data_IF_599879615528
#
_entry.id   IF_599879615528
#
_cell.length_a   1.000
_cell.length_b   1.000
_cell.length_c   1.000
_cell.angle_alpha   90.00
_cell.angle_beta   90.00
_cell.angle_gamma   90.00
#
_symmetry.space_group_name_H-M   'P 1'
#
loop_
_entity.id
_entity.type
_entity.pdbx_description
1 polymer ?
#
# COMPACT_ATOMS: atom_id res chain seq x y z
N UNK A 1 11.25 20.66 6.15
CA UNK A 1 10.39 21.00 4.98
C UNK A 1 11.09 20.16 3.84
N UNK A 2 10.13 19.66 3.05
CA UNK A 2 10.73 18.46 2.20
C UNK A 2 10.64 19.67 1.17
N UNK A 3 11.98 19.91 0.47
CA UNK A 3 12.22 20.51 -0.52
C UNK A 3 12.85 19.71 -1.89
N UNK A 4 12.06 19.97 -3.26
CA UNK A 4 12.61 19.90 -4.45
C UNK A 4 13.94 20.06 -4.63
N UNK A 5 14.98 18.72 -4.65
CA UNK A 5 15.92 19.13 -5.09
C UNK A 5 16.18 18.43 -6.02
N UNK A 6 17.42 18.71 -7.08
CA UNK A 6 18.25 18.53 -8.13
C UNK A 6 19.15 17.52 -8.07
N UNK A 7 19.43 17.07 -6.82
CA UNK A 7 20.26 15.89 -6.69
C UNK A 7 19.68 14.84 -5.68
N UNK A 8 20.25 13.59 -6.23
CA UNK A 8 19.74 12.65 -4.83
C UNK A 8 20.52 12.72 -3.88
N UNK A 9 20.37 12.76 -2.90
CA UNK A 9 21.34 12.84 -1.21
C UNK A 9 20.86 11.62 -0.19
N UNK A 10 21.94 10.62 0.03
CA UNK A 10 21.49 10.22 0.98
C UNK A 10 20.17 10.25 1.99
N UNK A 11 18.96 10.15 2.70
CA UNK A 11 18.33 10.45 3.31
C UNK A 11 17.06 11.18 2.43
N UNK A 12 17.15 10.63 1.22
CA UNK A 12 15.67 11.23 0.23
C UNK A 12 14.83 10.79 0.31
N UNK A 13 13.35 11.10 0.18
CA UNK A 13 12.06 10.31 -0.13
C UNK A 13 11.24 10.55 -1.34
N UNK A 14 11.85 9.80 -1.92
CA UNK A 14 11.50 9.91 -3.48
C UNK A 14 10.03 9.04 -3.87
N UNK A 15 9.01 9.76 -4.46
CA UNK A 15 7.75 9.09 -4.44
C UNK A 15 7.26 8.71 -6.12
N UNK A 16 7.59 7.87 -6.66
CA UNK A 16 7.54 7.30 -8.35
C UNK A 16 5.75 6.96 -8.68
N UNK A 17 5.22 7.46 -9.48
CA UNK A 17 4.18 6.97 -9.43
C UNK A 17 3.93 7.38 -11.15
N UNK A 18 3.34 6.05 -11.75
CA UNK A 18 3.65 5.79 -13.39
C UNK A 18 4.70 6.24 -14.10
N UNK A 19 5.89 5.86 -13.55
CA UNK A 19 7.14 5.73 -13.77
C UNK A 19 7.39 5.67 -15.55
N UNK A 20 8.31 6.36 -16.58
CA UNK A 20 8.22 5.96 -17.51
C UNK A 20 9.45 5.29 -17.47
N UNK A 21 9.82 4.95 -19.22
CA UNK A 21 11.36 3.90 -18.59
C UNK A 21 12.31 4.60 -18.36
N UNK A 22 12.78 5.87 -19.29
CA UNK A 22 13.70 7.04 -19.02
C UNK A 22 14.13 7.24 -16.90
N UNK A 23 12.70 7.32 -16.54
CA UNK A 23 12.99 7.39 -15.37
C UNK A 23 13.28 6.42 -14.52
N UNK A 24 12.80 5.03 -14.69
CA UNK A 24 13.33 3.74 -13.91
C UNK A 24 14.98 3.83 -14.41
N UNK A 25 14.99 3.69 -15.49
CA UNK A 25 16.73 3.77 -16.06
C UNK A 25 17.69 5.08 -15.09
N UNK A 26 16.82 6.21 -15.16
CA UNK A 26 17.91 7.37 -13.85
C UNK A 26 17.81 6.85 -12.63
N UNK A 27 16.92 6.32 -11.94
CA UNK A 27 16.81 5.58 -10.47
C UNK A 27 17.98 4.39 -10.57
N UNK A 28 17.40 3.62 -11.60
CA UNK A 28 18.30 2.33 -11.20
C UNK A 28 19.80 2.67 -11.50
N UNK A 29 20.49 3.82 -12.21
CA UNK A 29 21.90 4.00 -12.27
C UNK A 29 22.31 4.73 -11.15
N UNK A 30 21.56 5.87 -10.68
CA UNK A 30 22.30 6.80 -9.45
C UNK A 30 21.78 6.49 -8.31
N UNK A 31 21.05 5.47 -7.71
CA UNK A 31 20.54 4.57 -6.62
C UNK A 31 21.17 3.36 -6.45
N UNK A 32 21.49 2.38 -7.33
CA UNK A 32 22.01 0.90 -7.67
C UNK A 32 20.86 0.23 -7.37
N UNK A 33 19.54 0.74 -7.93
CA UNK A 33 18.34 -0.22 -7.74
C UNK A 33 18.18 -1.11 -9.21
N UNK A 34 18.20 -2.28 -8.71
CA UNK A 34 17.67 -3.62 -9.87
C UNK A 34 16.47 -3.47 -10.41
N UNK A 35 16.89 -3.19 -11.96
CA UNK A 35 15.28 -2.72 -12.57
C UNK A 35 14.55 -3.84 -12.06
N UNK A 36 13.86 -5.41 -11.93
CA UNK A 36 13.28 -6.10 -11.24
C UNK A 36 12.77 -5.70 -10.21
N UNK A 37 13.19 -4.60 -9.29
CA UNK A 37 12.39 -4.26 -8.65
C UNK A 37 11.50 -2.99 -8.65
N UNK A 38 11.71 -2.47 -9.86
CA UNK A 38 10.56 -1.79 -10.47
C UNK A 38 9.66 -2.48 -11.12
N UNK A 39 9.85 -3.54 -11.98
CA UNK A 39 9.37 -4.49 -12.45
C UNK A 39 8.18 -5.19 -11.28
N UNK A 40 8.73 -5.68 -10.41
CA UNK A 40 7.80 -6.06 -9.36
C UNK A 40 6.57 -5.01 -8.44
N UNK A 41 7.51 -4.12 -8.68
CA UNK A 41 6.16 -2.93 -8.02
C UNK A 41 5.13 -2.28 -9.14
N UNK A 42 5.17 -2.42 -10.22
CA UNK A 42 4.79 -1.96 -11.31
C UNK A 42 3.79 -3.21 -11.51
N UNK A 43 3.29 -4.09 -11.32
CA UNK A 43 2.74 -5.24 -11.63
C UNK A 43 1.70 -4.98 -10.71
N UNK A 44 0.22 -5.05 -11.39
CA UNK A 44 -0.84 -5.41 -10.67
C UNK A 44 -1.28 -6.14 -10.12
N UNK A 45 -0.64 -7.30 -10.11
CA UNK A 45 -0.95 -8.74 -9.43
C UNK A 45 0.21 -9.15 -8.88
N UNK A 46 0.87 -8.21 -8.10
CA UNK A 46 1.94 -8.63 -7.51
C UNK A 46 1.59 -8.56 -5.88
N UNK A 47 2.24 -9.68 -5.50
CA UNK A 47 1.26 -9.93 -3.82
C UNK A 47 2.60 -9.00 -2.68
N UNK A 48 2.00 -8.93 -1.60
CA UNK A 48 2.79 -8.20 -0.87
C UNK A 48 3.67 -9.05 -0.07
N UNK A 49 5.18 -8.78 -0.31
CA UNK A 49 5.95 -9.66 -0.10
C UNK A 49 7.39 -8.85 0.54
N UNK A 50 8.65 -9.71 0.72
CA UNK A 50 9.67 -8.93 0.56
C UNK A 50 10.66 -9.28 -0.29
N UNK A 51 11.42 -8.36 -1.16
CA UNK A 51 12.18 -8.99 -2.10
C UNK A 51 13.94 -8.09 -1.25
N UNK A 52 15.16 -8.80 -1.54
CA UNK A 52 16.28 -8.51 -0.90
C UNK A 52 17.18 -8.93 -2.09
N UNK A 53 18.15 -7.59 -2.06
CA UNK A 53 19.10 -7.97 -3.07
C UNK A 53 20.55 -7.82 -2.22
N UNK A 54 21.74 -7.52 -3.12
CA UNK A 54 22.99 -7.00 -1.95
C UNK A 54 23.28 -5.82 -1.38
N UNK A 55 22.49 -4.75 -1.73
CA UNK A 55 22.30 -3.25 -1.60
C UNK A 55 21.00 -2.40 -1.12
N UNK A 56 20.15 -3.15 -1.61
CA UNK A 56 18.43 -3.11 -1.58
C UNK A 56 17.51 -4.11 -1.10
N UNK A 57 16.45 -3.34 -0.04
CA UNK A 57 14.93 -4.11 0.45
C UNK A 57 14.17 -3.70 -0.31
N UNK A 58 13.31 -4.57 -0.92
CA UNK A 58 12.12 -4.09 -1.83
C UNK A 58 11.09 -4.67 -1.00
N UNK A 59 10.49 -3.54 0.09
CA UNK A 59 8.58 -4.23 0.39
C UNK A 59 7.87 -3.56 -0.48
N UNK A 60 6.88 -4.52 -0.77
CA UNK A 60 5.45 -4.59 -1.34
C UNK A 60 4.14 -4.74 -0.40
N UNK A 61 3.13 -3.86 -0.38
CA UNK A 61 2.30 -3.70 0.00
C UNK A 61 1.27 -3.18 -0.77
N UNK A 62 -0.09 -4.16 -0.32
CA UNK A 62 -1.14 -4.05 -1.48
C UNK A 62 -2.10 -3.25 -0.75
N UNK A 63 -2.39 -2.08 -1.26
CA UNK A 63 -3.03 -0.52 -0.46
C UNK A 63 -4.42 -1.01 -1.26
N UNK A 64 -5.64 -0.41 -0.73
CA UNK A 64 -6.92 -0.17 -1.10
C UNK A 64 -6.71 0.86 -2.03
N UNK A 65 -7.94 0.98 -3.16
CA UNK A 65 -7.45 2.44 -3.56
C UNK A 65 -10.03 2.60 -3.80
N UNK A 66 -10.07 3.12 -4.02
CA UNK A 66 -11.42 3.45 -4.42
C UNK A 66 -11.57 4.71 -6.03
N UNK A 67 -12.62 4.08 -6.46
CA UNK A 67 -12.55 4.65 -8.16
C UNK A 67 -13.68 5.19 -8.30
N UNK A 68 -14.68 6.25 -8.18
CA UNK A 68 -15.70 6.80 -8.58
C UNK A 68 -16.17 6.14 -9.75
N UNK A 69 -15.35 6.71 -11.19
CA UNK A 69 -15.34 6.63 -12.49
C UNK A 69 -15.40 5.22 -12.69
N UNK A 70 -15.01 4.06 -12.19
CA UNK A 70 -14.84 2.63 -12.68
C UNK A 70 -16.20 2.23 -11.71
N UNK A 71 -17.27 2.05 -12.70
CA UNK A 71 -18.95 1.98 -12.17
C UNK A 71 -18.59 0.57 -11.76
N UNK A 72 -17.65 -0.29 -12.19
CA UNK A 72 -17.60 -2.47 -12.34
C UNK A 72 -16.91 -2.82 -10.80
N UNK A 73 -16.01 -1.84 -11.21
CA UNK A 73 -14.90 -2.17 -9.66
C UNK A 73 -14.38 -0.87 -9.41
N UNK A 74 -15.42 -0.30 -8.51
CA UNK A 74 -15.47 0.74 -7.65
C UNK A 74 -14.11 0.79 -6.26
N UNK A 75 -14.20 -0.36 -5.91
CA UNK A 75 -12.89 -0.75 -4.49
C UNK A 75 -12.13 -2.00 -5.75
N UNK A 76 -11.05 -1.76 -5.30
CA UNK A 76 -9.64 -2.49 -5.72
C UNK A 76 -8.84 -2.25 -4.88
N UNK A 77 -7.36 -2.99 -5.42
CA UNK A 77 -6.17 -2.89 -4.33
C UNK A 77 -5.03 -2.92 -5.63
N UNK A 78 -4.15 -2.12 -5.11
CA UNK A 78 -2.84 -1.72 -6.22
C UNK A 78 -1.48 -1.90 -5.12
N UNK A 79 -0.53 -2.75 -5.61
CA UNK A 79 0.68 -2.77 -5.34
C UNK A 79 1.36 -1.59 -5.35
N UNK A 80 2.11 -1.06 -3.82
CA UNK A 80 2.94 0.18 -3.97
C UNK A 80 4.23 -0.78 -3.35
N UNK A 81 5.60 -0.60 -4.03
CA UNK A 81 6.59 -0.81 -4.19
C UNK A 81 7.67 0.47 -2.82
N UNK A 82 8.38 0.18 -1.87
CA UNK A 82 8.97 0.79 -1.12
C UNK A 82 10.01 0.11 -0.90
N UNK A 83 10.89 0.78 -1.73
CA UNK A 83 12.85 0.23 -2.07
C UNK A 83 13.46 1.10 -1.07
N UNK A 84 14.38 0.47 -0.09
CA UNK A 84 15.12 0.69 0.91
C UNK A 84 16.67 1.25 0.23
N UNK A 85 17.08 2.19 -0.40
CA UNK A 85 18.55 2.22 -0.96
C UNK A 85 19.26 3.14 -0.54
N UNK A 86 20.63 3.05 -0.21
CA UNK A 86 21.79 3.64 0.03
C UNK A 86 21.21 4.55 1.11
N UNK A 87 20.27 4.82 2.04
CA UNK A 87 19.84 5.14 2.77
C UNK A 87 18.51 5.89 2.66
N UNK A 88 18.34 6.24 1.23
CA UNK A 88 17.19 6.87 0.75
C UNK A 88 15.66 5.83 0.77
N UNK A 89 14.64 6.21 0.67
CA UNK A 89 13.27 5.75 0.55
C UNK A 89 13.21 6.08 -1.11
N UNK A 90 12.73 5.15 -1.85
CA UNK A 90 11.52 5.36 -2.91
C UNK A 90 10.59 4.44 -3.11
N UNK A 91 9.01 5.12 -3.03
CA UNK A 91 7.90 4.74 -3.38
C UNK A 91 7.74 4.72 -4.95
N UNK A 92 7.00 3.16 -5.29
CA UNK A 92 6.82 3.08 -6.53
C UNK A 92 5.55 2.74 -6.75
N UNK A 93 4.79 3.05 -7.72
CA UNK A 93 3.29 2.53 -7.78
C UNK A 93 2.90 3.08 -9.26
N UNK A 94 1.87 2.56 -9.66
CA UNK A 94 0.93 2.60 -11.21
C UNK A 94 0.18 3.87 -10.76
N UNK A 95 -0.42 4.47 -10.06
CA UNK A 95 -1.10 5.59 -9.96
C UNK A 95 -0.69 6.08 -8.57
N UNK A 96 -1.36 7.22 -8.25
CA UNK A 96 -1.26 8.23 -6.86
C UNK A 96 -2.23 7.34 -5.87
N UNK A 97 -1.59 7.18 -4.84
CA UNK A 97 -2.26 6.57 -3.48
C UNK A 97 -2.32 7.00 -2.37
N UNK A 98 -3.77 7.48 -1.65
CA UNK A 98 -3.86 8.63 -0.33
C UNK A 98 -2.82 8.13 0.06
N UNK A 99 -2.71 6.89 0.96
CA UNK A 99 -1.69 6.44 2.19
C UNK A 99 -0.28 7.40 1.84
N UNK A 100 0.30 7.00 0.67
CA UNK A 100 1.85 7.80 0.54
C UNK A 100 2.03 9.51 0.36
N UNK A 101 0.73 9.99 -0.01
CA UNK A 101 0.23 11.25 -0.41
C UNK A 101 0.22 11.43 0.73
N UNK A 102 -0.79 10.85 1.96
CA UNK A 102 -0.62 12.05 3.26
C UNK A 102 0.32 12.01 3.88
N UNK A 103 1.51 10.47 3.81
CA UNK A 103 2.79 10.44 4.36
C UNK A 103 3.75 11.38 4.05
N UNK A 104 3.69 11.50 3.26
CA UNK A 104 4.37 12.61 2.62
C UNK A 104 4.10 14.08 2.77
N UNK A 105 2.90 14.65 2.84
CA UNK A 105 2.01 15.76 3.69
C UNK A 105 2.72 15.88 4.97
N UNK A 106 2.10 14.74 5.63
CA UNK A 106 2.43 14.54 7.24
C UNK A 106 4.14 15.19 7.26
N UNK A 107 5.19 14.57 7.03
CA UNK A 107 6.76 14.56 6.91
C UNK A 107 6.86 16.45 6.37
N UNK A 108 6.04 16.67 5.45
CA UNK A 108 6.12 18.15 4.66
C UNK A 108 6.00 19.00 6.52
N UNK A 109 4.86 18.62 6.57
CA UNK A 109 4.25 19.56 7.91
C UNK A 109 5.39 19.33 9.20
N UNK A 110 5.68 18.21 9.53
CA UNK A 110 6.10 17.94 11.14
C UNK A 110 8.03 18.04 10.71
N UNK A 111 8.71 18.36 9.73
CA UNK A 111 9.69 19.09 9.27
C UNK A 111 10.77 17.88 9.64
N UNK A 112 10.45 16.49 9.46
CA UNK A 112 10.94 15.41 9.66
C UNK A 112 12.60 15.25 9.46
N UNK A 113 13.61 15.15 10.42
CA UNK A 113 15.20 15.33 9.86
C UNK A 113 15.40 13.86 9.69
N UNK A 114 15.08 13.02 10.44
CA UNK A 114 15.37 11.73 9.67
C UNK A 114 14.42 10.68 9.20
N UNK A 115 14.34 10.24 7.91
CA UNK A 115 13.65 9.36 7.41
C UNK A 115 13.88 7.75 8.11
N UNK A 116 13.64 7.71 9.33
CA UNK A 116 13.56 6.20 9.82
C UNK A 116 12.87 5.45 9.44
N UNK A 117 13.44 4.33 8.43
CA UNK A 117 12.87 3.60 7.39
C UNK A 117 11.66 2.64 7.92
N UNK A 118 12.08 2.20 9.47
CA UNK A 118 10.78 1.22 10.25
C UNK A 118 9.56 1.96 10.68
N UNK A 119 9.67 3.52 11.20
CA UNK A 119 8.60 4.85 11.10
C UNK A 119 7.53 4.50 9.84
N UNK A 120 8.51 4.80 8.98
CA UNK A 120 7.83 5.10 7.85
C UNK A 120 7.32 3.37 7.45
N UNK A 121 7.85 2.43 7.05
CA UNK A 121 7.05 1.26 7.03
C UNK A 121 6.21 0.98 7.75
N UNK A 122 6.05 0.97 8.98
CA UNK A 122 5.08 0.87 9.87
C UNK A 122 3.92 1.73 10.13
N UNK A 123 3.97 2.84 9.44
CA UNK A 123 3.04 4.00 9.58
C UNK A 123 2.54 3.90 8.28
N UNK A 124 2.91 3.54 7.13
CA UNK A 124 2.28 2.89 5.70
C UNK A 124 1.60 1.68 5.87
N UNK A 125 1.67 0.70 6.74
CA UNK A 125 1.16 -0.42 7.22
C UNK A 125 -0.16 -0.17 7.95
N UNK A 126 0.50 0.55 8.69
CA UNK A 126 -1.25 0.97 9.67
C UNK A 126 -2.08 1.72 8.69
N UNK A 127 -1.82 2.94 8.03
CA UNK A 127 -2.69 3.56 7.71
C UNK A 127 -3.10 2.57 6.58
N UNK A 128 -2.37 2.12 6.02
CA UNK A 128 -3.02 0.94 5.10
C UNK A 128 -4.39 -0.19 5.12
N UNK A 129 -3.78 -0.45 6.68
CA UNK A 129 -4.82 -1.30 7.50
C UNK A 129 -6.09 -0.62 7.98
N UNK A 130 -5.91 0.74 7.94
CA UNK A 130 -6.99 1.83 8.48
C UNK A 130 -8.01 2.06 7.38
N UNK A 131 -7.23 2.08 5.88
CA UNK A 131 -7.78 2.33 5.24
C UNK A 131 -8.70 1.05 4.51
N UNK A 132 -8.37 0.29 4.65
CA UNK A 132 -9.10 -1.01 4.60
C UNK A 132 -10.62 -1.07 5.18
N UNK A 133 -10.13 -1.39 6.22
CA UNK A 133 -10.86 -1.19 7.68
C UNK A 133 -12.44 -0.10 7.01
N UNK A 134 -11.67 1.37 6.63
CA UNK A 134 -12.63 1.89 6.07
C UNK A 134 -13.60 1.30 4.99
N UNK A 135 -12.97 1.16 4.44
CA UNK A 135 -14.04 0.84 2.98
C UNK A 135 -14.10 -0.65 2.90
N UNK A 136 -13.85 -0.99 3.55
CA UNK A 136 -14.82 -2.30 4.32
C UNK A 136 -16.02 -2.14 4.53
N UNK A 137 -16.00 -0.72 5.51
CA UNK A 137 -17.14 -0.73 6.49
C UNK A 137 -18.49 0.25 5.06
N UNK A 138 -17.64 0.76 4.74
CA UNK A 138 -18.41 1.51 3.05
C UNK A 138 -19.08 0.24 2.00
N UNK A 139 -18.19 -0.51 2.34
CA UNK A 139 -18.85 -1.99 0.98
C UNK A 139 -19.97 -2.64 2.07
N UNK A 140 -19.73 -2.93 2.96
CA UNK A 140 -21.33 -3.42 3.82
C UNK A 140 -22.24 -2.65 3.82
N UNK A 141 -21.91 -0.77 4.59
CA UNK A 141 -23.53 -0.29 4.16
C UNK A 141 -24.35 0.00 2.65
N UNK A 142 -23.23 -0.09 1.40
CA UNK A 142 -23.66 -0.40 0.13
C UNK A 142 -24.55 -1.92 -0.02
N UNK A 143 -23.42 -3.15 0.35
CA UNK A 143 -24.30 -4.15 0.30
C UNK A 143 -25.69 -4.37 0.84
N UNK A 144 -25.77 -3.46 1.98
CA UNK A 144 -26.72 -3.31 2.52
C UNK A 144 -28.10 -2.51 2.47
N UNK A 145 -27.98 -1.63 1.67
CA UNK A 145 -28.98 -1.02 0.67
C UNK A 145 -29.01 -1.38 -1.11
N UNK A 146 -28.53 -2.30 -1.38
CA UNK A 146 -28.42 -2.98 -2.38
C UNK A 146 -29.44 -4.31 -2.00
N UNK A 147 -29.22 -4.47 -0.98
CA UNK A 147 -30.21 -5.99 -1.14
C UNK A 147 -31.30 -5.50 -0.77
N UNK A 148 -31.97 -4.50 0.39
CA UNK A 148 -32.83 -3.70 0.35
C UNK A 148 -33.76 -3.53 -1.47
N UNK A 149 -32.95 -3.03 -2.49
CA UNK A 149 -33.53 -3.06 -3.28
C UNK A 149 -34.10 -3.76 -4.37
N UNK A 150 -33.30 -4.87 -4.04
CA UNK A 150 -33.59 -6.77 -4.96
C UNK A 150 -34.35 -7.33 -4.49
N UNK A 151 -34.76 -6.79 -3.16
CA UNK A 151 -35.83 -7.74 -2.33
C UNK A 151 -37.38 -6.87 -2.99
N UNK A 152 -37.17 -5.87 -3.04
CA UNK A 152 -38.23 -4.39 -3.34
C UNK A 152 -38.44 -5.06 -5.12
N UNK A 153 -37.93 -4.72 -5.89
CA UNK A 153 -37.63 -4.33 -7.23
C UNK A 153 -36.97 -5.37 -8.32
N UNK A 154 -35.92 -6.47 -7.65
CA UNK A 154 -35.19 -7.32 -8.44
C UNK A 154 -34.87 -7.07 -9.94
N UNK A 155 -34.31 -6.02 -10.16
CA UNK A 155 -33.20 -5.50 -10.97
C UNK A 155 -32.07 -6.26 -11.48
N UNK A 156 -31.53 -6.42 -12.54
CA UNK A 156 -30.25 -7.01 -13.10
C UNK A 156 -29.32 -5.91 -12.99
N UNK A 157 -29.41 -4.97 -12.97
CA UNK A 157 -28.03 -3.73 -12.16
C UNK A 157 -27.60 -4.22 -10.89
N UNK A 158 -28.71 -4.21 -10.16
CA UNK A 158 -28.60 -3.89 -8.51
C UNK A 158 -27.77 -5.56 -8.43
N UNK A 159 -27.96 -6.10 -8.79
CA UNK A 159 -27.60 -8.35 -8.77
C UNK A 159 -25.95 -7.70 -9.51
N UNK A 160 -25.48 -7.15 -10.80
CA UNK A 160 -24.70 -6.76 -11.27
C UNK A 160 -23.25 -6.09 -9.98
N UNK A 161 -24.60 -5.29 -9.38
CA UNK A 161 -23.46 -4.49 -8.71
C UNK A 161 -22.76 -5.30 -7.30
N UNK A 162 -23.71 -5.97 -7.23
CA UNK A 162 -24.06 -6.73 -5.93
C UNK A 162 -22.50 -7.76 -5.91
N UNK A 163 -22.60 -8.51 -7.11
CA UNK A 163 -21.68 -9.38 -7.41
C UNK A 163 -20.00 -8.76 -7.79
N UNK A 164 -20.32 -7.07 -8.29
CA UNK A 164 -19.05 -6.85 -8.10
C UNK A 164 -18.15 -6.38 -7.10
N UNK A 165 -19.36 -5.87 -5.86
CA UNK A 165 -18.83 -5.80 -4.51
C UNK A 165 -17.95 -6.89 -3.14
N UNK A 166 -18.76 -7.88 -4.28
CA UNK A 166 -18.28 -9.52 -3.44
C UNK A 166 -17.27 -9.70 -4.04
N UNK A 167 -16.45 -9.09 -5.29
CA UNK A 167 -15.18 -9.76 -6.30
C UNK A 167 -14.79 -8.50 -4.92
N UNK A 168 -14.63 -7.06 -4.86
CA UNK A 168 -14.04 -6.03 -4.04
C UNK A 168 -13.55 -6.78 -2.75
N UNK A 169 -14.27 -7.59 -2.17
CA UNK A 169 -14.02 -8.00 -0.65
C UNK A 169 -13.13 -9.21 -0.86
N UNK A 170 -13.34 -10.23 -1.54
CA UNK A 170 -12.12 -11.03 -2.15
C UNK A 170 -10.82 -10.42 -2.33
N UNK A 171 -10.96 -9.28 -3.13
CA UNK A 171 -9.49 -9.09 -3.24
C UNK A 171 -8.69 -8.53 -2.40
N UNK A 172 -9.86 -7.71 -1.38
CA UNK A 172 -9.35 -7.22 0.06
C UNK A 172 -9.19 -8.01 0.85
N UNK A 173 -9.78 -9.16 1.29
CA UNK A 173 -9.42 -10.05 1.95
C UNK A 173 -7.77 -10.73 1.88
N UNK A 174 -8.05 -10.70 0.47
CA UNK A 174 -6.46 -11.54 -0.03
C UNK A 174 -5.58 -10.52 -0.17
N UNK A 175 -5.73 -9.52 -0.15
CA UNK A 175 -4.42 -8.83 -0.19
C UNK A 175 -4.02 -8.46 1.73
N UNK A 176 -5.02 -8.30 2.39
CA UNK A 176 -5.17 -8.07 3.59
C UNK A 176 -4.17 -9.31 4.11
N UNK A 177 -4.60 -10.54 4.02
CA UNK A 177 -3.91 -11.64 4.56
C UNK A 177 -2.23 -11.57 3.70
N UNK A 178 -2.25 -11.26 2.53
CA UNK A 178 -0.61 -11.15 2.08
C UNK A 178 0.16 -9.75 2.89
N UNK A 179 -0.45 -8.87 3.24
CA UNK A 179 0.12 -7.75 3.63
C UNK A 179 0.66 -8.64 5.22
N UNK A 180 -0.36 -9.26 5.83
CA UNK A 180 -0.29 -9.69 7.65
C UNK A 180 0.52 -10.59 6.99
N UNK A 181 0.86 -11.55 6.50
CA UNK A 181 2.02 -12.72 6.39
C UNK A 181 3.46 -11.79 5.89
N UNK A 182 3.47 -10.85 5.13
CA UNK A 182 4.80 -9.97 4.78
C UNK A 182 4.53 -8.90 6.40
N UNK A 183 4.02 -8.62 6.95
CA UNK A 183 4.24 -7.91 7.86
C UNK A 183 4.88 -9.05 9.17
N UNK A 184 4.51 -9.68 9.30
CA UNK A 184 5.00 -10.76 10.24
C UNK A 184 6.67 -11.12 9.73
N UNK A 185 7.14 -10.42 8.71
CA UNK A 185 8.77 -11.06 8.32
C UNK A 185 9.13 -9.81 8.68
N UNK A 186 9.05 -8.52 8.75
CA UNK A 186 9.42 -7.28 8.92
C UNK A 186 11.12 -7.12 9.50
N UNK A 187 10.39 -8.01 10.50
CA UNK A 187 11.40 -8.07 12.16
C UNK A 187 13.06 -9.13 11.30
N UNK A 188 12.21 -10.42 10.99
CA UNK A 188 13.20 -11.50 10.01
C UNK A 188 14.12 -10.78 8.84
N UNK A 189 13.47 -9.42 8.23
CA UNK A 189 13.96 -8.93 6.90
C UNK A 189 14.85 -7.86 7.61
N UNK A 190 14.66 -7.34 9.16
CA UNK A 190 16.02 -6.80 9.58
C UNK A 190 15.80 -4.98 8.82
N UNK A 191 14.21 -5.35 8.56
CA UNK A 191 14.30 -3.85 7.87
C UNK A 191 13.02 -2.97 9.47
N UNK A 192 12.83 -3.66 10.05
CA UNK A 192 12.19 -2.78 11.31
C UNK A 192 13.49 -3.43 12.52
N UNK A 193 13.51 -2.88 13.26
CA UNK A 193 14.44 -3.07 14.50
C UNK A 193 13.40 -3.66 15.56
N UNK A 194 13.76 -4.54 16.23
CA UNK A 194 13.12 -5.18 17.56
C UNK A 194 13.56 -4.29 18.78
N UNK A 195 12.29 -3.78 19.31
CA UNK A 195 12.31 -2.51 20.00
C UNK A 195 10.58 -2.79 20.46
N UNK A 196 10.11 -2.30 21.72
CA UNK A 196 9.09 -2.83 21.95
C UNK A 196 7.87 -1.78 21.72
N UNK A 197 7.84 -0.61 21.20
CA UNK A 197 7.09 0.22 20.54
C UNK A 197 6.93 -0.23 18.75
N UNK A 198 7.91 -0.90 18.26
CA UNK A 198 7.80 -1.39 16.68
C UNK A 198 6.62 -2.57 17.26
N UNK A 199 7.16 -3.82 18.27
CA UNK A 199 6.52 -4.71 18.41
C UNK A 199 4.73 -4.49 18.69
N UNK A 200 4.63 -3.56 19.61
CA UNK A 200 3.46 -2.88 19.49
C UNK A 200 2.60 -2.88 18.77
N UNK A 201 3.35 -1.75 17.34
CA UNK A 201 2.79 -1.24 16.36
C UNK A 201 2.56 -2.76 15.09
N UNK A 202 3.37 -3.58 15.32
CA UNK A 202 3.30 -4.73 14.38
C UNK A 202 2.21 -5.38 14.63
N UNK A 203 1.75 -5.64 16.15
CA UNK A 203 1.27 -6.42 16.78
C UNK A 203 -0.26 -5.86 16.37
N UNK A 204 -0.61 -4.81 16.64
CA UNK A 204 -1.83 -3.46 16.41
C UNK A 204 -2.06 -3.72 14.70
N UNK A 205 -1.31 -3.93 13.54
CA UNK A 205 -1.61 -4.08 12.31
C UNK A 205 -1.71 -5.30 12.01
N UNK A 206 -1.50 -6.14 12.83
CA UNK A 206 -1.92 -7.53 12.23
C UNK A 206 -3.20 -7.68 12.77
N UNK A 207 -3.62 -7.58 13.99
CA UNK A 207 -4.80 -7.36 14.62
C UNK A 207 -5.98 -7.00 14.08
N UNK A 208 -5.39 -5.48 13.29
CA UNK A 208 -6.54 -5.12 12.11
C UNK A 208 -6.48 -6.05 11.31
N UNK A 209 -5.36 -5.75 10.74
CA UNK A 209 -5.41 -6.78 9.14
C UNK A 209 -6.80 -8.30 9.53
N UNK A 210 -6.40 -8.90 10.64
CA UNK A 210 -7.30 -10.16 10.68
C UNK A 210 -8.70 -9.45 10.97
N UNK A 211 -8.62 -8.42 11.88
CA UNK A 211 -10.12 -7.80 11.95
C UNK A 211 -10.66 -7.54 10.36
N UNK A 212 -10.36 -6.88 9.46
CA UNK A 212 -10.80 -6.72 8.07
C UNK A 212 -11.01 -8.05 7.73
N UNK A 213 -9.90 -8.97 7.46
CA UNK A 213 -10.20 -10.17 7.13
C UNK A 213 -11.46 -10.75 7.38
N UNK A 214 -11.86 -11.05 8.49
CA UNK A 214 -13.41 -11.67 9.19
C UNK A 214 -14.27 -10.88 8.84
N UNK A 215 -13.92 -9.46 8.53
CA UNK A 215 -15.16 -8.47 7.81
C UNK A 215 -15.27 -8.78 6.19
N UNK A 216 -14.43 -9.22 5.52
CA UNK A 216 -14.65 -9.39 4.15
C UNK A 216 -14.94 -10.72 3.46
#
# INVERSE_FOLDING_TARGET
KLKQINTLEPGTLINVVDPDQEEIDFLCKELKIHPDLFDYSLDWDERARIEEDDFNKLVIVRIPYYDETNTDNMYGTIPVGIIFSNGSIVTVCNREVVVIKKMIEKMQKTGCSSLEKDGFILSVLFDTTQLFLLYLKQISNVINIVQKKIQETSRNEDLIKLLNLEKSLVYFATSLKSNEFMTMKLKKAGIVPPNEKNDDLIEDIITESRQGIEMA
#
